data_IF_384181144860
#
_entry.id   IF_384181144860
#
_cell.length_a   1.000
_cell.length_b   1.000
_cell.length_c   1.000
_cell.angle_alpha   90.00
_cell.angle_beta   90.00
_cell.angle_gamma   90.00
#
_symmetry.space_group_name_H-M   'P 1'
#
loop_
_entity.id
_entity.type
_entity.pdbx_description
1 polymer ?
#
# COMPACT_ATOMS: atom_id res chain seq x y z
N UNK A 1 8.41 7.85 -25.13
CA UNK A 1 7.35 8.01 -24.60
C UNK A 1 6.51 6.54 -24.12
N UNK A 2 6.21 6.92 -22.79
CA UNK A 2 5.89 4.91 -22.59
C UNK A 2 4.51 5.36 -22.22
N UNK A 3 3.63 4.24 -23.18
CA UNK A 3 2.26 4.34 -23.00
C UNK A 3 1.74 4.19 -21.72
N UNK A 4 0.57 4.94 -21.54
CA UNK A 4 -0.41 5.44 -20.78
C UNK A 4 -0.57 3.68 -19.58
N UNK A 5 -0.77 2.64 -20.14
CA UNK A 5 -1.44 1.31 -20.14
C UNK A 5 -0.08 0.65 -19.23
N UNK A 6 1.16 1.18 -19.44
CA UNK A 6 2.25 0.98 -18.89
C UNK A 6 2.63 1.35 -17.39
N UNK A 7 2.41 2.78 -17.36
CA UNK A 7 2.23 3.69 -15.95
C UNK A 7 1.15 2.85 -15.14
N UNK A 8 0.50 2.56 -15.29
CA UNK A 8 -0.70 1.58 -14.57
C UNK A 8 -0.42 0.74 -14.32
N UNK A 9 0.23 -0.17 -15.09
CA UNK A 9 0.93 -1.76 -14.72
C UNK A 9 1.73 -1.56 -13.87
N UNK A 10 2.33 -0.72 -14.23
CA UNK A 10 3.68 -0.81 -12.77
C UNK A 10 3.61 -0.33 -11.78
N UNK A 11 2.22 0.65 -11.68
CA UNK A 11 1.70 1.38 -10.28
C UNK A 11 0.99 0.46 -9.36
N UNK A 12 0.52 -0.61 -10.32
CA UNK A 12 -0.49 -1.75 -9.85
C UNK A 12 0.64 -2.91 -9.37
N UNK A 13 1.53 -2.89 -10.05
CA UNK A 13 2.20 -4.28 -9.49
C UNK A 13 3.12 -3.05 -7.91
N UNK A 14 3.65 -1.81 -7.99
CA UNK A 14 4.34 -1.15 -6.95
C UNK A 14 3.40 -1.56 -6.22
N UNK A 15 2.39 -1.63 -5.80
CA UNK A 15 1.23 -1.61 -4.81
C UNK A 15 0.87 -2.27 -4.07
N UNK A 16 0.67 -3.27 -4.88
CA UNK A 16 0.91 -5.19 -5.05
C UNK A 16 2.02 -5.55 -3.79
N UNK A 17 2.60 -5.38 -4.36
CA UNK A 17 4.46 -5.52 -3.87
C UNK A 17 4.16 -5.07 -2.30
N UNK A 18 4.20 -3.53 -2.51
CA UNK A 18 3.94 -3.21 -0.94
C UNK A 18 2.91 -3.31 -0.09
N UNK A 19 1.94 -3.93 -0.71
CA UNK A 19 0.68 -4.82 0.34
C UNK A 19 1.04 -5.89 0.91
N UNK A 20 2.27 -6.76 -0.24
CA UNK A 20 2.92 -8.30 0.37
C UNK A 20 4.02 -7.88 1.28
N UNK A 21 4.50 -6.89 0.85
CA UNK A 21 5.79 -7.05 2.19
C UNK A 21 5.86 -5.60 3.19
N UNK A 22 4.51 -4.89 2.96
CA UNK A 22 3.64 -4.72 4.55
C UNK A 22 3.11 -5.71 5.40
N UNK A 23 2.32 -6.76 5.00
CA UNK A 23 1.95 -7.41 5.61
C UNK A 23 2.76 -8.58 6.32
N UNK A 24 3.86 -8.88 5.64
CA UNK A 24 5.20 -9.82 5.91
C UNK A 24 5.93 -8.78 7.43
N UNK A 25 5.86 -7.43 6.78
CA UNK A 25 6.58 -6.47 7.78
C UNK A 25 5.96 -6.11 9.13
N UNK A 26 4.52 -6.36 8.86
CA UNK A 26 3.36 -6.59 10.26
C UNK A 26 3.78 -7.64 10.68
N UNK A 27 4.12 -8.89 10.58
CA UNK A 27 3.99 -9.86 11.30
C UNK A 27 5.72 -10.28 11.64
N UNK A 28 6.70 -9.93 11.52
CA UNK A 28 7.94 -9.43 11.65
C UNK A 28 8.06 -8.48 12.67
N UNK A 29 7.46 -6.82 12.80
CA UNK A 29 7.31 -6.30 13.88
C UNK A 29 6.61 -6.33 14.90
N UNK A 30 5.72 -7.42 14.66
CA UNK A 30 4.46 -8.08 15.70
C UNK A 30 5.65 -8.96 16.36
N UNK A 31 6.29 -9.87 15.77
CA UNK A 31 7.04 -10.68 17.18
C UNK A 31 8.81 -10.71 16.62
N UNK A 32 9.10 -9.03 17.13
CA UNK A 32 10.50 -8.76 16.96
C UNK A 32 11.35 -9.33 16.08
N UNK A 33 10.79 -9.57 14.96
CA UNK A 33 11.47 -9.65 13.58
C UNK A 33 11.86 -11.19 13.62
N UNK A 34 11.69 -12.24 14.70
CA UNK A 34 11.55 -13.29 14.56
C UNK A 34 10.02 -13.95 14.91
N UNK A 35 9.52 -14.43 13.70
CA UNK A 35 7.92 -15.53 13.89
C UNK A 35 7.83 -16.43 14.19
N UNK A 36 7.52 -17.03 15.23
CA UNK A 36 7.21 -18.12 15.52
C UNK A 36 6.70 -19.22 14.74
N UNK A 37 7.78 -20.56 14.41
CA UNK A 37 6.36 -21.00 13.47
C UNK A 37 5.09 -21.82 13.72
N UNK A 38 4.59 -21.70 14.29
CA UNK A 38 3.08 -21.93 14.19
C UNK A 38 2.31 -20.37 14.11
N UNK A 39 3.35 -19.56 13.56
CA UNK A 39 2.87 -17.80 12.61
C UNK A 39 2.54 -18.38 11.20
N UNK A 40 3.65 -18.97 11.04
CA UNK A 40 4.46 -18.93 9.74
C UNK A 40 3.29 -19.06 8.72
N UNK A 41 2.55 -20.63 9.00
CA UNK A 41 1.78 -20.88 8.07
C UNK A 41 0.55 -20.26 7.86
N UNK A 42 0.14 -19.59 9.14
CA UNK A 42 -1.27 -18.70 8.96
C UNK A 42 -0.22 -17.38 8.53
N UNK A 43 0.32 -16.56 8.11
CA UNK A 43 0.89 -15.50 7.56
C UNK A 43 1.23 -15.96 6.06
N UNK A 44 1.48 -17.40 5.62
CA UNK A 44 0.92 -17.58 4.25
C UNK A 44 -0.30 -17.94 3.24
N UNK A 45 -0.83 -18.11 4.74
CA UNK A 45 -2.50 -19.18 4.54
C UNK A 45 -3.07 -17.18 4.13
N UNK A 46 -2.93 -16.20 5.34
CA UNK A 46 -3.58 -14.81 5.25
C UNK A 46 -2.91 -14.16 4.06
N UNK A 47 -1.63 -14.02 3.60
CA UNK A 47 -1.22 -13.36 2.42
C UNK A 47 -2.17 -13.67 1.21
N UNK A 48 -2.13 -14.91 1.10
CA UNK A 48 -2.97 -15.06 -0.30
C UNK A 48 -4.41 -14.85 -0.22
N UNK A 49 -5.11 -14.43 0.40
CA UNK A 49 -6.09 -13.81 0.71
C UNK A 49 -6.46 -12.28 0.47
N UNK A 50 -5.22 -11.77 1.93
CA UNK A 50 -5.36 -10.50 2.22
C UNK A 50 -4.80 -9.62 1.09
N UNK A 51 -3.53 -9.80 0.25
CA UNK A 51 -3.29 -8.93 -0.66
C UNK A 51 -3.93 -9.09 -1.94
N UNK A 52 -4.50 -10.05 -2.52
CA UNK A 52 -5.43 -9.72 -3.33
C UNK A 52 -7.15 -8.72 -2.76
N UNK A 53 -7.20 -8.80 -1.68
CA UNK A 53 -8.35 -8.46 -1.06
C UNK A 53 -7.82 -6.65 -1.12
N UNK A 54 -6.87 -6.31 0.07
CA UNK A 54 -6.40 -5.06 -0.49
C UNK A 54 -6.38 -4.15 -1.69
N UNK A 55 -5.85 -5.10 -2.68
CA UNK A 55 -5.41 -4.50 -4.25
C UNK A 55 -6.86 -4.44 -5.03
N UNK A 56 -7.96 -5.03 -4.59
CA UNK A 56 -9.26 -4.97 -5.55
C UNK A 56 -10.02 -3.38 -4.65
N UNK A 57 -9.45 -3.29 -3.11
CA UNK A 57 -10.37 -1.85 -2.87
C UNK A 57 -9.28 -1.07 -2.52
N UNK A 58 -7.97 -1.21 -3.53
CA UNK A 58 -7.26 -0.10 -3.70
C UNK A 58 -7.98 0.13 -5.57
N UNK A 59 -8.18 -0.74 -5.97
CA UNK A 59 -8.86 -0.20 -7.69
C UNK A 59 -10.00 0.26 -7.39
N UNK A 60 -10.80 -0.32 -6.40
CA UNK A 60 -12.19 -0.02 -6.22
C UNK A 60 -12.38 1.96 -5.85
N UNK A 61 -10.97 2.23 -5.06
CA UNK A 61 -10.86 4.02 -4.75
C UNK A 61 -10.62 4.38 -5.77
N UNK A 62 -10.16 3.98 -6.88
CA UNK A 62 -9.25 4.26 -8.17
C UNK A 62 -8.17 4.97 -8.12
N UNK A 63 -7.58 4.64 -6.91
CA UNK A 63 -6.13 4.65 -6.64
C UNK A 63 -5.40 4.44 -8.21
N UNK A 64 -6.06 4.10 -8.69
CA UNK A 64 -5.17 4.12 -10.46
C UNK A 64 -5.60 5.07 -11.47
N UNK A 65 -6.57 5.41 -11.22
CA UNK A 65 -7.49 6.57 -12.38
C UNK A 65 -6.39 7.63 -11.88
N UNK A 66 -5.67 8.11 -13.27
CA UNK A 66 -4.91 9.69 -12.79
C UNK A 66 -3.90 9.80 -12.26
N UNK A 67 -3.17 8.67 -11.84
CA UNK A 67 -1.76 8.63 -10.86
C UNK A 67 -0.76 9.32 -10.65
N UNK A 68 -0.49 10.62 -12.01
CA UNK A 68 0.31 11.68 -12.16
C UNK A 68 0.17 12.85 -12.53
N UNK A 69 -1.34 12.89 -12.72
CA UNK A 69 -1.60 14.33 -13.31
C UNK A 69 -1.51 15.33 -12.28
N UNK A 70 -2.40 15.02 -10.71
CA UNK A 70 -2.08 16.82 -9.51
C UNK A 70 -2.03 15.51 -8.68
N UNK A 71 -0.90 15.03 -8.07
CA UNK A 71 -0.29 14.89 -6.81
C UNK A 71 -0.62 15.75 -5.68
N UNK A 72 -2.16 15.66 -5.18
CA UNK A 72 -2.54 17.01 -3.95
C UNK A 72 -2.95 16.04 -3.23
N UNK A 73 -2.78 17.53 -1.90
CA UNK A 73 -3.58 16.96 -0.84
C UNK A 73 -4.64 15.76 -0.58
N UNK A 74 -5.43 16.03 -1.84
CA UNK A 74 -6.43 15.05 -2.49
C UNK A 74 -5.96 13.47 -2.32
N UNK A 75 -4.92 12.95 -2.75
CA UNK A 75 -4.57 11.89 -3.47
C UNK A 75 -4.37 10.79 -2.28
N UNK A 76 -3.73 11.81 -1.13
CA UNK A 76 -3.15 11.26 0.42
C UNK A 76 -4.05 11.40 0.67
N UNK A 77 -5.55 11.81 1.10
CA UNK A 77 -6.85 11.75 2.08
C UNK A 77 -7.35 10.17 0.93
N UNK A 78 -7.16 9.99 -0.39
CA UNK A 78 -7.63 8.96 -0.82
C UNK A 78 -7.21 7.78 -0.57
N UNK A 79 -5.89 7.71 -0.67
CA UNK A 79 -5.05 6.59 -0.37
C UNK A 79 -5.18 5.92 1.27
N UNK A 80 -5.45 7.24 2.09
CA UNK A 80 -5.88 7.04 3.56
C UNK A 80 -7.57 6.41 3.79
N UNK A 81 -8.28 6.82 3.00
CA UNK A 81 -9.84 6.24 3.20
C UNK A 81 -9.13 4.89 2.55
N UNK A 82 -9.12 4.16 1.77
CA UNK A 82 -8.82 3.27 0.58
C UNK A 82 -8.05 2.20 1.62
N UNK A 83 -7.36 2.73 2.42
CA UNK A 83 -6.37 1.63 3.26
C UNK A 83 -6.97 1.82 4.46
N UNK A 84 -7.69 2.71 5.03
CA UNK A 84 -9.30 2.57 6.49
C UNK A 84 -9.70 1.84 5.73
N UNK A 85 -10.70 1.66 4.67
CA UNK A 85 -11.72 0.58 4.23
C UNK A 85 -10.76 -0.92 4.24
N UNK A 86 -9.44 -0.79 3.64
CA UNK A 86 -9.00 -2.26 3.04
C UNK A 86 -9.19 -2.95 4.60
N UNK A 87 -8.16 -1.86 6.21
CA UNK A 87 -8.13 -2.39 7.13
C UNK A 87 -9.31 -2.64 8.02
N UNK A 88 -10.59 -2.32 7.80
CA UNK A 88 -11.85 -2.84 7.99
C UNK A 88 -12.44 -3.81 7.13
N UNK A 89 -12.57 -3.78 6.07
CA UNK A 89 -12.59 -5.10 5.52
C UNK A 89 -11.67 -5.96 5.47
N UNK A 90 -10.35 -6.03 5.72
CA UNK A 90 -9.74 -7.17 6.26
C UNK A 90 -10.17 -7.87 7.78
N UNK A 91 -10.10 -6.76 8.64
CA UNK A 91 -10.71 -7.18 9.79
C UNK A 91 -12.14 -7.71 9.95
N UNK A 92 -12.71 -7.43 8.91
CA UNK A 92 -14.08 -8.11 9.38
C UNK A 92 -13.95 -9.33 8.61
N UNK A 93 -13.34 -10.01 7.18
CA UNK A 93 -13.36 -10.98 6.85
C UNK A 93 -12.48 -11.84 7.46
N UNK A 94 -11.32 -11.36 8.39
CA UNK A 94 -11.14 -12.31 9.25
C UNK A 94 -12.06 -12.59 10.77
N UNK A 95 -12.94 -11.98 11.38
CA UNK A 95 -13.86 -12.57 11.80
C UNK A 95 -14.86 -13.18 11.47
N UNK A 96 -15.04 -13.30 10.02
CA UNK A 96 -16.20 -14.07 9.45
C UNK A 96 -15.51 -15.49 9.84
N UNK A 97 -14.42 -15.48 9.04
CA UNK A 97 -13.37 -16.47 8.79
C UNK A 97 -13.31 -17.52 10.01
N UNK A 98 -13.16 -16.81 10.80
CA UNK A 98 -13.53 -17.35 12.44
C UNK A 98 -14.78 -17.81 13.30
N UNK A 99 -15.58 -17.13 12.70
CA UNK A 99 -17.55 -17.29 12.91
C UNK A 99 -17.64 -17.96 12.36
N UNK A 100 -17.32 -18.72 10.97
CA UNK A 100 -18.38 -19.66 10.26
C UNK A 100 -17.79 -20.99 10.25
N UNK A 101 -16.71 -20.97 9.53
CA UNK A 101 -15.77 -22.05 8.92
C UNK A 101 -15.57 -22.88 10.53
N UNK A 102 -16.41 -24.31 10.53
CA UNK A 102 -16.32 -25.31 11.34
C UNK A 102 -15.00 -26.27 10.73
N UNK A 103 -13.67 -25.76 11.64
CA UNK A 103 -12.40 -26.04 11.04
C UNK A 103 -11.81 -25.74 12.41
N UNK A 104 -10.48 -26.93 12.98
CA UNK A 104 -9.52 -26.45 13.82
C UNK A 104 -9.11 -25.08 13.31
N UNK A 105 -9.50 -24.25 14.69
CA UNK A 105 -9.29 -22.52 14.70
C UNK A 105 -7.73 -22.13 14.32
N UNK A 106 -7.57 -21.92 13.10
CA UNK A 106 -6.61 -21.12 12.63
C UNK A 106 -6.23 -20.03 13.71
N UNK A 107 -5.52 -20.11 14.20
CA UNK A 107 -5.04 -18.87 15.36
C UNK A 107 -5.40 -17.48 15.04
N UNK A 108 -6.26 -16.50 15.75
CA UNK A 108 -7.16 -15.54 15.25
C UNK A 108 -5.74 -14.30 14.73
N UNK A 109 -5.81 -13.69 13.91
CA UNK A 109 -4.79 -12.79 13.31
C UNK A 109 -4.29 -11.89 14.38
N UNK A 110 -3.03 -12.09 15.02
CA UNK A 110 -2.73 -11.21 16.14
C UNK A 110 -3.30 -9.22 15.60
N UNK A 111 -4.06 -9.00 16.73
CA UNK A 111 -4.68 -7.68 16.37
C UNK A 111 -3.78 -6.54 16.31
N UNK A 112 -2.68 -7.20 16.44
CA UNK A 112 -1.50 -5.68 16.23
C UNK A 112 -1.07 -5.73 15.16
N UNK A 113 -1.33 -6.87 14.31
CA UNK A 113 -0.82 -7.04 12.52
C UNK A 113 -1.91 -5.92 12.16
N UNK A 114 -3.20 -6.48 12.29
CA UNK A 114 -4.22 -5.50 11.94
C UNK A 114 -3.97 -4.24 12.03
N UNK A 115 -3.24 -3.45 12.91
CA UNK A 115 -3.39 -2.22 13.11
C UNK A 115 -2.26 -1.83 12.33
N UNK A 116 -0.70 -2.68 12.38
CA UNK A 116 0.43 -2.09 11.93
C UNK A 116 0.41 -2.03 10.46
N UNK A 117 -0.07 -3.18 9.75
CA UNK A 117 -0.75 -3.23 8.49
C UNK A 117 -1.30 -1.86 7.54
N UNK A 118 -2.32 -1.51 7.94
CA UNK A 118 -2.61 -0.13 7.43
C UNK A 118 -1.89 1.35 7.96
N UNK A 119 -1.58 1.03 9.09
CA UNK A 119 -0.23 2.14 9.50
C UNK A 119 1.23 2.14 8.42
N UNK A 120 1.82 0.86 8.12
CA UNK A 120 2.67 0.77 7.19
C UNK A 120 2.10 1.00 6.02
N UNK A 121 0.92 0.39 5.32
CA UNK A 121 0.61 0.86 4.14
C UNK A 121 0.41 1.90 3.70
N UNK A 122 -0.03 3.03 4.40
CA UNK A 122 -0.26 4.70 4.77
C UNK A 122 1.27 5.04 4.47
N UNK A 123 2.15 4.62 5.25
CA UNK A 123 3.82 5.44 5.14
C UNK A 123 4.45 4.79 3.97
N UNK A 124 4.12 3.45 3.56
CA UNK A 124 4.71 2.41 2.21
C UNK A 124 4.30 3.45 1.13
N UNK A 125 2.77 3.34 0.59
CA UNK A 125 2.22 4.08 -0.75
C UNK A 125 1.96 5.54 -0.72
N UNK A 126 1.62 6.26 0.91
CA UNK A 126 2.08 7.41 0.67
C UNK A 126 3.38 8.44 0.16
N UNK A 127 3.74 7.40 1.15
CA UNK A 127 5.69 7.72 0.92
C UNK A 127 6.22 7.97 -0.32
N UNK A 128 6.00 6.50 -0.71
CA UNK A 128 6.75 6.65 -2.18
C UNK A 128 5.85 7.69 -3.60
N UNK A 129 4.75 7.94 -3.65
CA UNK A 129 4.03 9.06 -3.91
C UNK A 129 4.52 10.46 -3.79
N UNK A 130 4.55 10.45 -2.93
CA UNK A 130 5.27 12.17 -1.83
C UNK A 130 6.90 12.18 -2.69
N UNK A 131 7.47 11.14 -2.60
CA UNK A 131 9.18 11.04 -2.32
C UNK A 131 9.57 10.66 -3.87
N UNK A 132 8.77 10.38 -4.93
CA UNK A 132 8.72 10.43 -6.38
C UNK A 132 7.98 11.84 -7.01
N UNK A 133 7.08 12.51 -6.34
CA UNK A 133 6.96 13.78 -6.53
C UNK A 133 8.18 14.64 -6.27
N UNK A 134 8.65 14.94 -5.02
CA UNK A 134 9.65 15.58 -4.43
C UNK A 134 10.86 15.01 -5.83
N UNK A 135 11.00 14.41 -5.87
CA UNK A 135 12.22 14.22 -6.76
C UNK A 135 11.73 14.16 -8.43
N UNK A 136 10.91 14.40 -9.12
CA UNK A 136 10.42 14.60 -10.26
C UNK A 136 10.17 16.35 -9.98
N UNK A 137 10.19 17.15 -9.10
CA UNK A 137 9.49 18.56 -9.15
C UNK A 137 10.84 19.00 -8.94
N UNK A 138 11.60 18.74 -8.27
CA UNK A 138 13.05 18.92 -8.17
C UNK A 138 13.44 18.62 -9.64
N UNK A 139 13.76 17.69 -10.32
CA UNK A 139 14.46 17.05 -11.34
C UNK A 139 13.56 18.39 -12.27
N UNK A 140 12.91 18.55 -12.39
CA UNK A 140 11.80 19.69 -13.15
C UNK A 140 12.32 21.30 -13.53
N UNK A 141 12.51 21.84 -12.19
CA UNK A 141 12.81 22.83 -11.49
C UNK A 141 14.88 23.35 -11.80
N UNK A 142 15.07 22.04 -11.68
CA UNK A 142 16.74 21.87 -12.05
C UNK A 142 16.87 22.58 -14.07
N UNK A 143 16.15 21.50 -14.90
CA UNK A 143 15.56 21.90 -16.00
C UNK A 143 15.35 23.02 -16.60
N UNK A 144 14.66 23.57 -15.81
CA UNK A 144 13.80 24.75 -16.19
C UNK A 144 14.96 26.27 -15.62
N UNK A 145 15.89 25.94 -14.76
CA UNK A 145 16.48 27.00 -14.39
C UNK A 145 17.97 26.71 -15.30
N UNK A 146 17.89 25.77 -15.99
CA UNK A 146 19.21 25.69 -17.25
C UNK A 146 19.05 26.10 -18.57
N UNK A 147 17.87 26.44 -18.52
CA UNK A 147 17.13 26.87 -19.62
C UNK A 147 16.66 28.87 -19.72
N UNK A 148 17.03 29.05 -19.10
CA UNK A 148 16.30 30.56 -18.48
C UNK A 148 18.02 31.58 -18.53
N UNK A 149 18.15 31.82 -19.41
CA UNK A 149 19.30 33.06 -19.78
C UNK A 149 18.66 34.09 -18.74
N UNK A 150 19.42 34.39 -18.19
CA UNK A 150 19.56 35.83 -16.92
C UNK A 150 19.32 36.86 -18.04
N UNK A 151 18.01 37.50 -18.22
CA UNK A 151 17.50 38.64 -18.86
C UNK A 151 18.51 39.69 -17.80
N UNK A 152 19.36 40.42 -17.81
CA UNK A 152 20.33 41.47 -16.94
C UNK A 152 19.18 42.70 -18.11
N UNK A 153 18.10 43.55 -16.74
CA UNK A 153 17.66 44.41 -16.96
C UNK A 153 18.71 45.27 -16.41
#
# INVERSE_FOLDING_TARGET
>A
MIKPRFRIALAVLHDVAAAAGVWVAAFWLRFNLEVPDEYVDMLLNSIVWVVPLQTAIFWCFGLYRGIWRYASVPDLKRIAAAVAAAAVVVTLSNLLYVGYLPGPHPLLLPRSVLILDPVLLILIMGGSRLGYRMWKEQAFAAITQAGREPVIV
#
